data_IF_279586702294
#
_entry.id   IF_279586702294
#
_cell.length_a   1.000
_cell.length_b   1.000
_cell.length_c   1.000
_cell.angle_alpha   90.00
_cell.angle_beta   90.00
_cell.angle_gamma   90.00
#
_symmetry.space_group_name_H-M   'P 1'
#
loop_
_entity.id
_entity.type
_entity.pdbx_description
1 polymer ?
#
# COMPACT_ATOMS: atom_id res chain seq x y z
N UNK A 1 1.86 16.64 -24.93
CA UNK A 1 1.85 15.36 -25.55
C UNK A 1 2.29 15.01 -23.76
N UNK A 2 1.48 13.53 -23.14
CA UNK A 2 1.18 12.74 -22.01
C UNK A 2 2.49 12.34 -21.98
N UNK A 3 2.84 12.70 -20.97
CA UNK A 3 4.34 11.24 -20.40
C UNK A 3 3.44 10.05 -20.29
N UNK A 4 3.82 9.06 -21.04
CA UNK A 4 3.04 7.66 -20.19
C UNK A 4 4.38 7.28 -19.98
N UNK A 5 4.45 6.78 -18.46
CA UNK A 5 5.62 6.85 -18.11
C UNK A 5 5.18 4.97 -18.21
N UNK A 6 6.60 4.27 -18.93
CA UNK A 6 6.01 3.08 -18.89
C UNK A 6 6.13 2.10 -18.15
N UNK A 7 5.38 1.57 -17.86
CA UNK A 7 4.91 0.98 -16.30
C UNK A 7 6.48 -0.24 -15.67
N UNK A 8 7.34 -0.65 -16.18
CA UNK A 8 8.07 -2.07 -16.27
C UNK A 8 8.58 -1.47 -15.07
N UNK A 9 9.34 -0.09 -14.77
CA UNK A 9 10.57 0.40 -13.67
C UNK A 9 9.79 0.62 -12.49
N UNK A 10 8.31 1.11 -12.67
CA UNK A 10 7.04 1.54 -11.93
C UNK A 10 7.03 0.50 -10.68
N UNK A 11 6.58 -0.42 -11.51
CA UNK A 11 5.98 -1.76 -11.13
C UNK A 11 7.32 -2.32 -9.84
N UNK A 12 8.55 -2.60 -10.41
CA UNK A 12 9.67 -2.39 -9.11
C UNK A 12 9.55 -1.90 -8.23
N UNK A 13 9.40 -0.57 -8.42
CA UNK A 13 9.32 0.44 -7.10
C UNK A 13 8.39 0.53 -6.48
N UNK A 14 7.11 -0.15 -6.79
CA UNK A 14 5.96 -0.16 -6.37
C UNK A 14 5.92 -1.62 -5.79
N UNK A 15 6.33 -2.38 -6.20
CA UNK A 15 6.92 -3.74 -5.05
C UNK A 15 7.64 -3.44 -3.44
N UNK A 16 8.73 -2.50 -4.00
CA UNK A 16 9.32 -2.48 -2.66
C UNK A 16 8.57 -1.88 -1.68
N UNK A 17 7.86 -0.36 -1.99
CA UNK A 17 7.07 -0.09 -1.49
C UNK A 17 6.09 -0.68 -0.83
N UNK A 18 5.27 -1.91 -1.50
CA UNK A 18 4.10 -2.74 -0.93
C UNK A 18 4.96 -3.72 0.40
N UNK A 19 6.05 -4.54 -0.32
CA UNK A 19 6.51 -5.21 0.99
C UNK A 19 6.95 -3.98 2.14
N UNK A 20 7.47 -3.04 2.69
CA UNK A 20 7.06 -2.23 3.57
C UNK A 20 5.76 -1.93 4.27
N UNK A 21 4.96 -1.88 3.46
CA UNK A 21 3.68 -1.70 4.22
C UNK A 21 3.08 -2.71 4.08
N UNK A 22 3.15 -3.77 4.12
CA UNK A 22 2.99 -5.10 4.23
C UNK A 22 3.49 -5.88 5.53
N UNK A 23 4.52 -5.59 5.76
CA UNK A 23 4.99 -5.61 7.02
C UNK A 23 4.98 -4.57 8.37
N UNK A 24 4.41 -3.70 8.19
CA UNK A 24 3.91 -2.38 8.71
C UNK A 24 2.20 -2.92 9.37
N UNK A 25 1.40 -3.55 8.12
CA UNK A 25 0.01 -4.24 8.43
C UNK A 25 0.00 -5.58 9.36
N UNK A 26 1.13 -6.66 8.91
CA UNK A 26 1.15 -7.86 9.40
C UNK A 26 1.92 -7.90 10.63
N UNK A 27 1.14 -8.32 11.57
CA UNK A 27 2.07 -8.43 13.03
C UNK A 27 2.95 -9.58 12.93
N UNK A 28 2.86 -10.55 12.69
CA UNK A 28 3.23 -11.96 12.71
C UNK A 28 4.90 -11.65 11.44
N UNK A 29 6.15 -11.87 12.41
CA UNK A 29 7.04 -11.91 12.51
C UNK A 29 7.79 -13.35 11.26
N UNK A 30 7.09 -14.25 11.20
CA UNK A 30 6.91 -15.32 10.18
C UNK A 30 6.15 -15.06 8.88
N UNK A 31 5.07 -13.78 8.92
CA UNK A 31 4.36 -14.01 7.89
C UNK A 31 5.49 -13.30 6.22
N UNK A 32 5.23 -14.83 5.48
CA UNK A 32 5.59 -14.34 3.57
C UNK A 32 4.85 -13.85 3.37
N UNK A 33 5.16 -12.31 2.23
CA UNK A 33 4.45 -12.09 1.05
C UNK A 33 4.58 -13.02 0.12
N UNK A 34 3.68 -13.30 -0.41
CA UNK A 34 3.55 -14.52 -1.83
C UNK A 34 3.05 -13.35 -3.02
N UNK A 35 2.27 -12.84 -2.66
CA UNK A 35 1.47 -11.86 -4.27
C UNK A 35 0.81 -10.83 -3.67
N UNK A 36 0.46 -9.73 -4.71
CA UNK A 36 -0.74 -8.64 -4.28
C UNK A 36 -1.46 -8.99 -5.81
N UNK A 37 -2.65 -8.63 -5.87
CA UNK A 37 -3.99 -8.41 -6.75
C UNK A 37 -3.78 -6.98 -6.89
N UNK A 38 -4.25 -6.43 -8.10
CA UNK A 38 -5.02 -4.98 -8.24
C UNK A 38 -5.94 -5.36 -8.68
N UNK A 39 -7.03 -4.69 -7.41
CA UNK A 39 -8.08 -4.46 -7.23
C UNK A 39 -8.71 -3.40 -8.14
N UNK A 40 -8.11 -1.97 -8.13
CA UNK A 40 -8.78 -0.52 -8.47
C UNK A 40 -7.35 0.16 -8.92
N UNK A 41 -7.75 0.86 -9.68
CA UNK A 41 -6.28 2.23 -9.77
C UNK A 41 -7.13 3.25 -10.20
N UNK A 42 -6.98 4.44 -9.68
CA UNK A 42 -7.37 5.59 -9.85
C UNK A 42 -6.24 6.85 -9.73
N UNK A 43 -6.38 7.57 -10.96
CA UNK A 43 -5.62 8.87 -10.80
C UNK A 43 -6.26 9.99 -10.67
N UNK A 44 -5.47 10.65 -9.65
CA UNK A 44 -6.80 11.95 -8.85
C UNK A 44 -5.76 13.61 -9.84
N UNK A 45 -6.65 13.69 -10.73
CA UNK A 45 -5.73 14.90 -11.55
C UNK A 45 -5.52 16.05 -10.89
N UNK A 46 -5.87 16.13 -9.89
CA UNK A 46 -5.75 17.43 -8.31
C UNK A 46 -4.63 16.96 -7.29
N UNK A 47 -3.58 17.55 -7.41
CA UNK A 47 -2.56 16.91 -6.16
C UNK A 47 -1.24 16.31 -6.82
N UNK A 48 -1.75 15.22 -8.14
CA UNK A 48 -1.26 14.82 -8.62
C UNK A 48 -0.47 13.25 -7.79
N UNK A 49 -1.55 12.88 -7.17
CA UNK A 49 -1.31 11.34 -6.43
C UNK A 49 -2.26 10.11 -7.43
N UNK A 50 -2.33 8.84 -7.19
CA UNK A 50 -3.18 7.98 -8.32
C UNK A 50 -3.13 7.38 -6.65
N UNK A 51 -3.91 6.16 -6.65
CA UNK A 51 -4.08 4.80 -5.85
C UNK A 51 -4.27 3.97 -6.17
N UNK A 52 -3.71 2.81 -5.55
CA UNK A 52 -3.84 1.33 -6.48
C UNK A 52 -4.30 0.90 -4.62
N UNK A 53 -5.34 -0.31 -5.05
CA UNK A 53 -6.25 -0.54 -4.30
C UNK A 53 -5.73 -2.50 -4.16
N UNK A 54 -5.22 -2.85 -3.28
CA UNK A 54 -4.47 -4.24 -3.50
C UNK A 54 -5.28 -5.23 -2.44
N UNK A 55 -5.46 -6.37 -3.22
CA UNK A 55 -5.38 -7.58 -2.17
C UNK A 55 -4.07 -8.39 -2.04
N UNK A 56 -3.98 -8.41 -0.71
CA UNK A 56 -2.62 -9.17 -0.31
C UNK A 56 -3.03 -10.74 0.02
N UNK A 57 -2.33 -11.86 -0.55
CA UNK A 57 -1.80 -13.23 0.08
C UNK A 57 -0.40 -13.29 0.45
N UNK A 58 -0.39 -13.87 1.83
CA UNK A 58 0.98 -14.27 2.61
C UNK A 58 0.91 -15.54 3.27
N UNK A 59 1.78 -16.00 3.68
CA UNK A 59 1.83 -17.05 4.56
C UNK A 59 2.19 -16.85 5.70
N UNK A 60 1.66 -17.73 6.74
CA UNK A 60 2.05 -17.42 8.20
C UNK A 60 2.38 -19.48 8.77
N UNK A 61 3.72 -19.46 9.04
CA UNK A 61 3.74 -20.79 9.75
C UNK A 61 3.00 -21.71 8.52
N UNK A 62 3.56 -22.17 7.04
CA UNK A 62 3.12 -22.46 6.04
C UNK A 62 1.23 -22.80 5.66
N UNK A 63 0.68 -22.10 6.77
CA UNK A 63 -1.03 -21.38 6.37
C UNK A 63 -1.35 -20.32 6.05
N UNK A 64 -1.99 -20.54 4.70
CA UNK A 64 -2.24 -19.27 3.80
C UNK A 64 -3.28 -18.23 4.34
N UNK A 65 -2.73 -17.61 4.50
CA UNK A 65 -3.17 -16.25 4.86
C UNK A 65 -3.82 -14.66 3.61
N UNK A 66 -4.85 -14.22 4.25
CA UNK A 66 -5.42 -13.23 3.34
C UNK A 66 -5.62 -11.71 4.48
N UNK A 67 -5.02 -11.02 3.74
CA UNK A 67 -5.25 -9.43 4.58
C UNK A 67 -6.15 -8.87 3.72
N UNK A 68 -6.65 -8.00 4.31
CA UNK A 68 -8.07 -7.33 3.19
C UNK A 68 -7.21 -6.05 3.27
N UNK A 69 -7.96 -5.23 2.19
CA UNK A 69 -7.60 -4.50 1.26
C UNK A 69 -6.56 -3.21 1.85
N UNK A 70 -5.38 -3.46 1.20
CA UNK A 70 -4.24 -2.11 1.32
C UNK A 70 -4.49 -1.07 0.37
N UNK A 71 -4.79 0.39 0.60
CA UNK A 71 -4.87 1.32 -0.62
C UNK A 71 -3.73 2.12 -0.77
N UNK A 72 -2.74 1.93 -1.45
CA UNK A 72 -1.88 2.56 -1.18
C UNK A 72 -1.84 3.68 -2.35
N UNK A 73 -1.20 5.13 -1.70
CA UNK A 73 -1.42 6.25 -2.50
C UNK A 73 0.18 6.55 -3.23
N UNK A 74 0.49 6.75 -4.29
CA UNK A 74 1.40 7.47 -4.92
C UNK A 74 1.60 8.73 -5.68
N UNK A 75 2.55 9.83 -5.51
CA UNK A 75 3.08 10.99 -6.02
C UNK A 75 3.11 10.07 -7.04
N UNK A 76 2.99 11.36 -8.70
CA UNK A 76 3.44 10.54 -9.81
C UNK A 76 4.48 10.38 -10.38
N UNK A 77 5.58 10.84 -9.10
CA UNK A 77 6.74 10.11 -9.24
C UNK A 77 7.55 8.61 -9.05
N UNK A 78 5.71 7.88 -8.13
CA UNK A 78 5.90 6.58 -7.49
C UNK A 78 6.23 6.85 -6.46
N UNK A 79 6.89 7.76 -5.52
CA UNK A 79 7.26 7.63 -4.17
C UNK A 79 5.51 7.77 -3.35
N UNK A 80 5.57 6.78 -2.33
CA UNK A 80 4.82 6.54 -1.54
C UNK A 80 4.00 8.08 -0.36
N UNK A 81 2.89 8.52 -0.74
CA UNK A 81 2.06 9.34 -0.10
C UNK A 81 1.62 8.92 1.45
N UNK A 82 0.61 8.01 0.88
CA UNK A 82 -0.10 7.13 1.98
C UNK A 82 -0.18 5.70 1.77
N UNK A 83 -0.27 5.31 3.13
CA UNK A 83 -1.09 4.04 2.86
C UNK A 83 -2.43 3.74 4.42
N UNK A 84 -3.69 3.36 3.71
CA UNK A 84 -4.53 3.37 4.64
C UNK A 84 -5.04 1.42 4.86
N UNK A 85 -5.19 1.20 5.72
CA UNK A 85 -5.43 -0.42 6.30
C UNK A 85 -7.26 -0.38 6.31
N UNK A 86 -7.58 -1.37 5.58
CA UNK A 86 -8.96 -1.35 5.93
C UNK A 86 -9.58 -2.92 6.27
N UNK A 87 -10.73 -3.18 7.09
CA UNK A 87 -11.23 -4.05 7.76
C UNK A 87 -12.91 -3.93 7.18
N UNK A 88 -13.31 -4.25 6.63
CA UNK A 88 -14.62 -4.72 6.15
C UNK A 88 -15.34 -3.23 6.14
N UNK A 89 -14.91 -2.52 4.76
CA UNK A 89 -15.07 -0.93 4.74
C UNK A 89 -14.94 0.23 5.20
N UNK A 90 -14.02 -0.20 6.91
CA UNK A 90 -13.95 1.04 7.78
C UNK A 90 -12.00 1.15 7.54
N UNK A 91 -11.98 2.33 7.23
CA UNK A 91 -10.38 2.79 7.92
C UNK A 91 -9.95 3.04 8.93
N UNK A 92 -9.11 0.93 9.29
CA UNK A 92 -8.67 0.84 11.31
C UNK A 92 -7.41 1.91 11.16
N UNK A 93 -6.67 2.10 9.92
CA UNK A 93 -4.98 2.28 10.30
C UNK A 93 -4.84 3.20 9.07
N UNK A 94 -4.00 4.36 9.04
CA UNK A 94 -3.60 5.27 7.66
C UNK A 94 -2.44 6.05 8.81
N UNK A 95 -1.64 6.25 7.65
CA UNK A 95 -0.27 6.40 7.61
C UNK A 95 -0.25 7.01 6.55
N UNK A 96 0.95 8.75 6.66
CA UNK A 96 1.32 9.79 5.84
C UNK A 96 2.65 9.69 5.82
N UNK A 97 3.07 9.57 4.63
CA UNK A 97 4.55 9.52 4.54
C UNK A 97 5.82 10.73 4.15
N UNK A 98 6.45 10.68 4.56
CA UNK A 98 7.31 12.09 3.76
C UNK A 98 8.02 11.97 2.59
N UNK A 99 7.94 13.20 1.73
CA UNK A 99 8.23 13.14 0.58
C UNK A 99 9.17 12.38 -0.19
N UNK A 100 9.83 11.12 0.34
CA UNK A 100 10.63 10.18 -0.40
C UNK A 100 10.05 8.90 -0.45
N UNK A 101 8.65 9.11 0.65
CA UNK A 101 7.78 7.65 1.01
C UNK A 101 8.69 7.01 1.97
N UNK A 102 9.76 7.51 2.54
CA UNK A 102 10.30 6.54 3.41
C UNK A 102 10.36 6.28 4.76
N UNK A 103 10.13 7.52 5.54
CA UNK A 103 9.15 7.45 6.98
C UNK A 103 8.19 7.64 6.69
N UNK A 104 6.96 7.54 7.72
CA UNK A 104 5.94 7.50 8.20
C UNK A 104 5.99 8.92 9.46
N UNK A 105 5.16 10.22 9.15
CA UNK A 105 5.63 10.95 9.62
C UNK A 105 4.04 11.53 10.72
N UNK A 106 3.14 10.52 9.74
CA UNK A 106 1.79 10.65 10.74
C UNK A 106 1.14 9.76 10.67
N UNK A 107 0.68 8.93 11.69
CA UNK A 107 -0.05 7.45 11.43
C UNK A 107 -1.29 7.76 12.85
N UNK A 108 -2.65 7.53 12.28
CA UNK A 108 -3.81 7.25 12.80
C UNK A 108 -3.88 6.34 12.56
N UNK A 109 -4.24 5.66 13.91
CA UNK A 109 -4.87 4.00 14.28
C UNK A 109 -6.37 3.89 15.09
N UNK A 110 -7.34 3.71 14.52
CA UNK A 110 -8.84 3.69 15.29
C UNK A 110 -8.51 2.40 16.09
N UNK A 111 -8.52 3.63 17.57
CA UNK A 111 -9.00 3.17 19.04
C UNK A 111 -10.07 1.99 19.33
N UNK A 112 -10.20 0.84 19.04
CA UNK A 112 -11.57 0.01 19.36
C UNK A 112 -11.67 0.33 21.16
N UNK A 113 -12.53 1.20 20.80
CA UNK A 113 -13.33 1.52 21.86
C UNK A 113 -14.47 0.12 22.14
#
# INVERSE_FOLDING_TARGET
>A
MKTIIPIDAVEETLRAKFEKVFRMRVPFKDAVYQSNEEVEREYFKTGGIFYVKYRIYYTVNDEECLTDRIILFFHKNGELAYCFFYDNFVVEQYHKFDQDGDKTIEAIKKSNT
#
